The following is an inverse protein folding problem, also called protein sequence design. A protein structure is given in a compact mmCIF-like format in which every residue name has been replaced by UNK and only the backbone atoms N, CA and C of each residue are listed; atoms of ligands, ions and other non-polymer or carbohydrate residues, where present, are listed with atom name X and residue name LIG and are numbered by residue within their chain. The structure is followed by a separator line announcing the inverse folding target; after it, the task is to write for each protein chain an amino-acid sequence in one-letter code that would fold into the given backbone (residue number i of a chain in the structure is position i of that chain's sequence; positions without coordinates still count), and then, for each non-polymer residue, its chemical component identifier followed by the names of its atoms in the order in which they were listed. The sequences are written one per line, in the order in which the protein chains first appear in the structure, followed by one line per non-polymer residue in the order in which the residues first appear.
data_IF_949995878386
#
_entry.id   IF_949995878386
#
_cell.length_a   1.000
_cell.length_b   1.000
_cell.length_c   1.000
_cell.angle_alpha   90.00
_cell.angle_beta   90.00
_cell.angle_gamma   90.00
#
_symmetry.space_group_name_H-M   'P 1'
#
loop_
_entity.id
_entity.type
_entity.pdbx_description
1 polymer ?
#
# COMPACT_ATOMS: atom_id res chain seq x y z
N UNK A 1 12.66 21.16 40.23
CA UNK A 1 14.06 21.37 39.52
C UNK A 1 14.23 20.82 37.94
N UNK A 2 13.97 21.74 37.05
CA UNK A 2 14.24 20.95 35.78
C UNK A 2 15.45 20.22 35.36
N UNK A 3 15.60 18.84 34.84
CA UNK A 3 16.32 18.31 34.25
C UNK A 3 17.47 19.32 33.61
N UNK A 4 18.61 19.21 33.69
CA UNK A 4 19.53 20.51 32.76
C UNK A 4 19.45 19.40 31.33
N UNK A 5 18.70 19.90 30.40
CA UNK A 5 18.69 18.96 28.97
C UNK A 5 20.44 19.27 28.79
N UNK A 6 21.64 18.53 28.37
CA UNK A 6 22.54 18.02 27.88
C UNK A 6 22.79 18.76 26.71
N UNK A 7 23.39 20.19 26.53
CA UNK A 7 23.47 20.94 25.31
C UNK A 7 24.39 19.73 24.12
N UNK A 8 23.88 19.43 22.91
CA UNK A 8 24.51 19.00 22.02
C UNK A 8 26.22 19.51 22.01
N UNK A 9 27.03 19.04 21.55
CA UNK A 9 28.29 18.70 21.39
C UNK A 9 28.80 18.90 19.74
N UNK A 10 29.31 19.78 19.23
CA UNK A 10 29.66 19.89 17.99
C UNK A 10 31.18 18.45 17.66
N UNK A 11 30.47 17.39 16.74
CA UNK A 11 31.16 16.64 16.46
C UNK A 11 32.51 16.90 16.34
N UNK A 12 32.85 18.12 15.20
CA UNK A 12 33.91 18.62 14.60
C UNK A 12 35.10 18.87 15.83
N UNK A 13 34.03 19.88 16.94
CA UNK A 13 35.03 20.57 17.73
C UNK A 13 34.74 20.88 19.15
N UNK A 14 33.94 19.98 19.59
CA UNK A 14 33.33 20.01 21.14
C UNK A 14 32.81 21.20 21.69
N UNK A 15 32.67 21.73 20.93
CA UNK A 15 31.69 23.19 21.49
C UNK A 15 30.33 23.00 21.65
N UNK A 16 29.37 23.81 22.05
CA UNK A 16 28.14 23.89 22.20
C UNK A 16 27.82 23.64 20.50
N UNK A 17 26.55 22.67 20.34
CA UNK A 17 25.93 22.60 18.33
C UNK A 17 24.42 22.40 19.13
N UNK A 18 23.57 23.07 17.91
CA UNK A 18 22.81 23.15 17.92
C UNK A 18 21.55 22.60 16.35
N UNK A 19 23.32 22.63 14.99
CA UNK A 19 23.04 22.68 14.02
C UNK A 19 22.72 20.86 13.94
N UNK A 20 21.53 20.78 13.66
CA UNK A 20 21.87 18.91 13.11
C UNK A 20 21.87 18.85 11.59
N UNK A 21 22.65 17.89 11.25
CA UNK A 21 22.66 17.75 9.86
C UNK A 21 21.05 17.72 9.08
N UNK A 22 21.26 18.70 8.22
CA UNK A 22 19.79 19.41 7.28
C UNK A 22 19.49 17.52 6.42
N UNK A 23 20.37 17.35 6.17
CA UNK A 23 20.16 15.89 5.25
C UNK A 23 18.92 14.80 5.77
N UNK A 24 19.34 14.05 6.67
CA UNK A 24 18.44 13.56 7.82
C UNK A 24 18.34 13.65 8.67
N UNK A 25 17.97 14.93 9.53
CA UNK A 25 16.81 15.55 10.02
C UNK A 25 15.88 14.87 10.14
N UNK A 26 15.47 14.35 11.45
CA UNK A 26 13.72 13.86 11.31
C UNK A 26 14.09 12.10 10.76
N UNK A 27 15.10 11.54 10.33
CA UNK A 27 14.94 10.36 10.12
C UNK A 27 14.89 9.54 11.36
N UNK A 28 14.16 8.17 11.03
CA UNK A 28 13.16 7.68 12.41
C UNK A 28 14.09 7.13 13.46
N UNK A 29 14.18 7.21 14.93
CA UNK A 29 15.18 6.46 15.63
C UNK A 29 14.89 4.82 15.10
N UNK A 30 15.58 4.37 15.49
CA UNK A 30 16.06 2.68 15.43
C UNK A 30 16.34 2.77 16.89
N UNK A 31 16.24 1.38 17.55
CA UNK A 31 16.89 1.14 18.62
C UNK A 31 18.01 0.97 18.60
N UNK A 32 18.78 1.24 19.60
CA UNK A 32 20.54 1.08 19.14
C UNK A 32 20.73 1.28 18.73
N UNK A 33 20.32 3.04 17.28
CA UNK A 33 20.95 3.19 16.67
C UNK A 33 21.98 4.79 17.13
N UNK A 34 22.96 5.30 16.13
CA UNK A 34 23.75 6.34 16.14
C UNK A 34 22.46 7.93 16.73
N UNK A 35 23.36 8.55 17.81
CA UNK A 35 22.84 9.44 18.28
C UNK A 35 23.03 10.70 16.35
N UNK A 36 21.95 11.67 16.94
CA UNK A 36 21.80 12.74 16.16
C UNK A 36 23.21 13.13 16.33
N UNK A 37 24.47 13.28 15.09
CA UNK A 37 25.30 14.47 14.78
C UNK A 37 24.61 15.68 14.97
N UNK A 38 25.58 16.72 15.91
CA UNK A 38 25.41 18.04 15.77
C UNK A 38 26.81 18.88 15.53
N UNK A 39 26.84 19.98 15.08
CA UNK A 39 27.57 21.05 14.85
C UNK A 39 27.54 22.35 15.44
N UNK A 40 28.55 22.99 15.43
CA UNK A 40 28.26 24.42 15.72
C UNK A 40 27.90 25.71 14.63
N UNK A 41 28.81 24.90 13.48
CA UNK A 41 28.15 25.83 12.15
C UNK A 41 28.37 25.06 11.00
N UNK A 42 28.21 24.76 9.69
CA UNK A 42 28.01 24.57 8.27
C UNK A 42 29.61 24.09 8.02
N UNK A 43 30.37 25.23 8.40
CA UNK A 43 32.28 24.97 8.46
C UNK A 43 32.40 23.72 9.17
N UNK A 44 32.09 23.87 10.20
CA UNK A 44 32.55 22.62 11.03
C UNK A 44 31.45 21.60 10.72
N UNK A 45 30.72 21.30 9.98
CA UNK A 45 30.04 20.11 9.40
C UNK A 45 30.80 19.70 7.90
N UNK A 46 31.00 20.61 7.24
CA UNK A 46 31.63 20.46 5.86
C UNK A 46 33.56 20.04 6.32
N UNK A 47 33.72 20.24 7.62
CA UNK A 47 35.34 19.77 7.46
C UNK A 47 35.42 18.10 8.12
N UNK A 48 34.26 17.68 8.95
CA UNK A 48 33.94 16.91 9.26
C UNK A 48 33.14 15.82 8.63
N UNK A 49 33.17 16.19 7.06
CA UNK A 49 32.21 15.27 5.83
C UNK A 49 32.65 14.58 5.71
N UNK A 50 34.09 13.80 5.69
CA UNK A 50 34.28 12.40 5.62
C UNK A 50 33.95 11.48 6.38
N UNK A 51 34.00 11.82 7.77
CA UNK A 51 33.29 11.22 8.57
C UNK A 51 31.97 10.88 9.17
N UNK A 52 31.27 11.64 8.47
CA UNK A 52 29.95 11.95 8.46
C UNK A 52 29.24 11.24 7.31
N UNK A 53 29.34 11.51 6.02
CA UNK A 53 28.75 11.20 5.05
C UNK A 53 28.08 9.96 4.68
N UNK A 54 29.06 8.87 5.11
CA UNK A 54 28.52 7.46 5.63
C UNK A 54 27.14 7.10 5.96
N UNK A 55 27.07 7.59 7.20
CA UNK A 55 26.09 7.89 8.60
C UNK A 55 25.09 8.96 7.99
N UNK A 56 25.25 9.79 7.07
CA UNK A 56 24.16 10.97 6.68
C UNK A 56 23.22 10.15 5.62
N UNK A 57 24.42 9.32 4.45
CA UNK A 57 23.35 8.56 4.04
C UNK A 57 22.78 7.78 4.18
N UNK A 58 22.77 6.71 4.81
CA UNK A 58 22.50 5.62 5.83
C UNK A 58 21.21 6.27 6.40
N UNK A 59 21.37 7.56 7.30
CA UNK A 59 19.96 7.92 7.59
C UNK A 59 18.87 8.91 6.62
N UNK A 60 19.76 9.45 5.42
CA UNK A 60 18.63 9.97 4.76
C UNK A 60 18.14 8.66 3.47
N UNK A 61 18.88 7.49 3.14
CA UNK A 61 18.34 6.49 2.70
C UNK A 61 16.93 5.91 3.92
N UNK A 62 16.93 5.41 4.88
CA UNK A 62 16.21 4.79 6.03
C UNK A 62 14.74 6.22 5.87
N UNK A 63 15.41 7.28 6.50
CA UNK A 63 14.25 8.64 5.96
C UNK A 63 13.37 8.50 4.62
N UNK A 64 13.82 8.24 3.42
CA UNK A 64 13.42 8.04 2.24
C UNK A 64 12.52 7.01 2.20
N UNK A 65 12.73 5.67 2.92
CA UNK A 65 12.25 4.75 2.88
C UNK A 65 10.60 4.88 3.61
N UNK A 66 11.11 4.94 5.01
CA UNK A 66 10.09 5.61 5.83
C UNK A 66 8.65 6.41 4.97
N UNK A 67 9.48 7.59 4.57
CA UNK A 67 8.17 8.48 3.17
C UNK A 67 7.91 7.36 2.20
N UNK A 68 8.40 6.69 1.47
CA UNK A 68 7.83 5.74 0.66
C UNK A 68 7.16 4.81 1.04
N UNK A 69 7.18 4.28 2.30
CA UNK A 69 6.31 3.72 2.81
C UNK A 69 5.02 4.20 3.14
N UNK A 70 5.15 5.54 3.43
CA UNK A 70 3.55 6.45 3.93
C UNK A 70 2.79 6.53 2.45
N UNK A 71 3.61 6.99 1.38
CA UNK A 71 3.14 7.01 0.31
C UNK A 71 2.81 5.97 -0.31
N UNK A 72 3.05 4.42 -0.49
CA UNK A 72 2.51 3.40 -1.26
C UNK A 72 1.59 2.91 0.07
N UNK A 73 1.56 3.41 1.20
CA UNK A 73 -0.04 2.82 2.21
C UNK A 73 -0.91 3.98 1.53
N UNK A 74 -0.75 4.95 1.25
CA UNK A 74 -2.01 5.74 0.93
C UNK A 74 -2.62 5.88 -0.43
N UNK A 75 -1.30 5.49 -1.14
CA UNK A 75 -1.77 4.70 -3.02
C UNK A 75 -2.76 3.60 -2.48
N UNK A 76 -2.27 2.74 -1.71
CA UNK A 76 -3.26 1.19 -1.39
C UNK A 76 -4.42 1.43 -1.19
N UNK A 77 -4.29 2.08 0.19
CA UNK A 77 -5.76 2.83 0.65
C UNK A 77 -6.52 3.22 -0.90
N UNK A 78 -6.03 3.87 -1.30
CA UNK A 78 -6.49 4.90 -2.46
C UNK A 78 -7.48 3.87 -3.68
N UNK A 79 -5.94 2.89 -4.10
CA UNK A 79 -6.48 2.27 -5.16
C UNK A 79 -7.69 0.94 -4.29
N UNK A 80 -7.43 0.50 -3.09
CA UNK A 80 -8.63 -0.04 -2.58
C UNK A 80 -10.18 0.46 -2.61
N UNK A 81 -10.40 1.92 -2.08
CA UNK A 81 -11.13 2.44 -2.52
C UNK A 81 -11.86 3.15 -3.48
N UNK A 82 -10.89 3.29 -4.69
CA UNK A 82 -11.44 3.18 -6.43
C UNK A 82 -11.78 1.70 -6.74
N UNK A 83 -11.00 0.98 -6.35
CA UNK A 83 -11.72 -0.60 -6.69
C UNK A 83 -12.64 -1.61 -6.08
N UNK A 84 -13.24 -0.74 -5.24
CA UNK A 84 -13.86 -1.94 -3.96
C UNK A 84 -15.39 -2.07 -4.42
N UNK A 85 -15.36 -3.80 -4.28
CA UNK A 85 -16.31 -4.51 -4.66
C UNK A 85 -16.99 -5.47 -3.46
N UNK A 86 -16.64 -5.34 -2.07
CA UNK A 86 -17.53 -5.87 -1.50
C UNK A 86 -18.46 -5.28 -0.36
N UNK A 87 -19.56 -5.81 -0.81
CA UNK A 87 -20.92 -5.28 -0.43
C UNK A 87 -21.11 -5.53 1.10
N UNK A 88 -20.98 -4.44 2.28
CA UNK A 88 -21.78 -4.66 3.19
C UNK A 88 -22.00 -4.05 3.79
N UNK A 89 -23.44 -4.57 4.43
CA UNK A 89 -24.97 -3.93 4.25
C UNK A 89 -24.44 -3.38 6.28
N UNK A 90 -23.78 -4.16 6.81
CA UNK A 90 -23.34 -3.85 8.60
C UNK A 90 -22.42 -4.09 8.59
N UNK A 91 -21.98 -3.41 10.32
CA UNK A 91 -20.79 -3.35 10.65
C UNK A 91 -20.80 -3.31 11.83
N UNK A 92 -20.48 -4.12 12.71
CA UNK A 92 -20.18 -4.37 14.35
C UNK A 92 -19.35 -3.87 14.59
N UNK A 93 -19.11 -3.00 15.95
CA UNK A 93 -17.68 -2.60 16.51
C UNK A 93 -17.73 -2.77 17.95
N UNK A 94 -16.96 -3.45 18.21
CA UNK A 94 -16.78 -3.30 19.53
C UNK A 94 -14.53 -3.77 19.98
N UNK A 95 -14.61 -3.49 21.22
CA UNK A 95 -12.74 -3.27 21.88
C UNK A 95 -12.13 -4.65 21.00
N UNK A 96 -11.51 -3.58 20.22
CA UNK A 96 -10.22 -5.06 19.12
C UNK A 96 -11.30 -5.71 18.46
N UNK A 97 -12.54 -5.51 18.04
CA UNK A 97 -13.28 -6.28 17.11
C UNK A 97 -14.03 -5.90 16.03
N UNK A 98 -14.19 -6.23 14.30
CA UNK A 98 -14.74 -5.42 13.44
C UNK A 98 -15.84 -7.01 13.07
N UNK A 99 -17.18 -6.72 13.35
CA UNK A 99 -17.74 -8.17 12.54
C UNK A 99 -19.02 -7.22 11.22
N UNK A 100 -17.96 -7.58 10.08
CA UNK A 100 -18.35 -7.30 8.46
C UNK A 100 -19.66 -8.20 8.32
N UNK A 101 -20.94 -7.64 7.63
CA UNK A 101 -21.83 -8.65 7.10
C UNK A 101 -22.19 -8.22 5.70
N UNK A 102 -21.40 -9.46 4.90
CA UNK A 102 -22.10 -9.03 3.69
C UNK A 102 -23.74 -9.06 3.09
N UNK A 103 -23.82 -8.24 2.31
CA UNK A 103 -25.46 -8.64 1.64
C UNK A 103 -25.38 -9.07 0.68
N UNK A 104 -26.54 -10.04 -0.10
CA UNK A 104 -26.68 -10.66 -0.96
C UNK A 104 -26.46 -9.46 -2.13
N UNK A 105 -25.77 -9.87 -2.80
CA UNK A 105 -25.75 -8.84 -4.24
C UNK A 105 -27.41 -9.50 -4.87
N UNK A 106 -27.87 -7.85 -4.82
CA UNK A 106 -29.60 -8.17 -5.90
C UNK A 106 -29.33 -9.45 -7.42
N UNK A 107 -29.88 -10.52 -7.60
CA UNK A 107 -29.83 -11.00 -9.15
C UNK A 107 -30.57 -9.59 -10.13
N UNK A 108 -30.93 -9.01 -9.71
CA UNK A 108 -31.31 -7.59 -10.22
C UNK A 108 -30.21 -6.46 -10.76
N UNK A 109 -29.05 -7.02 -10.42
CA UNK A 109 -27.94 -5.81 -10.67
C UNK A 109 -27.96 -6.42 -11.58
N UNK A 110 -28.02 -5.37 -12.87
CA UNK A 110 -27.88 -5.49 -14.35
C UNK A 110 -26.45 -6.35 -15.13
N UNK A 111 -26.43 -7.13 -15.60
CA UNK A 111 -25.73 -8.06 -16.40
C UNK A 111 -24.48 -7.48 -16.23
N UNK A 112 -23.20 -7.99 -15.77
CA UNK A 112 -22.26 -7.47 -15.46
C UNK A 112 -21.68 -6.76 -17.37
N UNK A 113 -21.36 -6.01 -18.04
CA UNK A 113 -21.47 -5.46 -19.02
C UNK A 113 -19.85 -4.85 -19.36
N UNK A 114 -19.72 -3.91 -18.24
CA UNK A 114 -17.98 -3.82 -18.27
C UNK A 114 -17.46 -4.85 -16.66
N UNK A 115 -16.26 -4.63 -17.06
CA UNK A 115 -15.37 -5.27 -15.60
C UNK A 115 -15.47 -4.33 -14.28
N UNK A 116 -15.69 -2.94 -14.71
CA UNK A 116 -16.06 -1.99 -13.72
C UNK A 116 -17.49 -2.04 -12.73
N UNK A 117 -18.25 -2.64 -13.82
CA UNK A 117 -19.65 -2.83 -12.97
C UNK A 117 -19.37 -4.10 -11.76
N UNK A 118 -18.25 -4.41 -11.26
CA UNK A 118 -18.40 -5.29 -10.27
C UNK A 118 -18.06 -4.03 -9.09
N UNK A 119 -17.97 -3.05 -9.29
CA UNK A 119 -17.04 -2.30 -8.43
C UNK A 119 -18.45 -1.63 -7.71
N UNK A 120 -18.76 -1.24 -6.28
CA UNK A 120 -19.22 -0.85 -5.60
C UNK A 120 -18.77 0.83 -4.86
N UNK A 121 -19.42 1.65 -4.82
CA UNK A 121 -18.78 2.74 -3.58
C UNK A 121 -18.69 2.32 -2.24
N UNK A 122 -17.36 2.32 -1.50
CA UNK A 122 -16.92 2.25 -0.32
C UNK A 122 -18.21 2.41 0.57
N UNK A 123 -18.50 2.07 1.55
CA UNK A 123 -19.95 2.01 2.79
C UNK A 123 -19.16 2.93 3.81
N UNK A 124 -18.71 4.20 3.52
CA UNK A 124 -18.30 4.96 4.47
C UNK A 124 -19.18 5.57 5.59
N UNK A 125 -20.76 5.83 5.43
CA UNK A 125 -21.21 5.47 6.75
C UNK A 125 -21.28 4.42 7.65
N UNK A 126 -20.82 3.39 7.15
CA UNK A 126 -20.75 2.18 8.45
C UNK A 126 -19.72 2.21 9.04
N UNK A 127 -18.52 3.21 8.76
CA UNK A 127 -17.76 2.98 9.68
C UNK A 127 -17.40 3.67 10.68
N UNK A 128 -17.19 4.27 12.32
CA UNK A 128 -16.89 4.63 12.97
C UNK A 128 -15.82 5.71 13.19
N UNK A 129 -14.87 5.27 12.73
CA UNK A 129 -13.54 5.92 12.27
C UNK A 129 -12.82 5.84 11.29
N UNK A 130 -11.57 7.16 10.97
CA UNK A 130 -11.04 6.62 9.93
C UNK A 130 -9.87 5.28 9.80
N UNK A 131 -9.51 4.89 10.82
CA UNK A 131 -9.40 3.81 11.43
C UNK A 131 -9.98 2.65 11.03
N UNK A 132 -11.24 2.17 11.34
CA UNK A 132 -12.24 1.70 10.74
C UNK A 132 -12.06 1.50 9.11
N UNK A 133 -12.46 2.42 8.54
CA UNK A 133 -12.06 2.47 7.12
C UNK A 133 -10.88 2.20 6.49
N UNK A 134 -9.73 2.25 7.02
CA UNK A 134 -8.49 1.59 7.03
C UNK A 134 -8.50 0.35 6.93
N UNK A 135 -8.75 -0.53 8.00
CA UNK A 135 -8.92 -1.65 8.26
C UNK A 135 -10.32 -2.35 6.86
N UNK A 136 -11.21 -1.75 7.11
CA UNK A 136 -11.81 -2.81 5.92
C UNK A 136 -11.41 -2.64 4.99
N UNK A 137 -10.77 -1.74 4.09
CA UNK A 137 -10.29 -1.49 2.72
C UNK A 137 -9.38 -2.41 2.96
N UNK A 138 -8.56 -2.80 3.45
CA UNK A 138 -7.43 -3.83 3.26
C UNK A 138 -7.47 -5.47 3.57
N UNK A 139 -8.79 -5.18 4.36
CA UNK A 139 -9.21 -6.75 4.67
C UNK A 139 -8.93 -7.69 3.79
N UNK A 140 -8.58 -8.91 4.40
CA UNK A 140 -8.19 -9.95 3.50
C UNK A 140 -7.55 -9.51 1.88
N UNK A 141 -6.66 -8.52 1.78
CA UNK A 141 -5.90 -7.74 0.66
C UNK A 141 -4.48 -7.79 0.79
N UNK A 142 -3.90 -8.58 1.46
CA UNK A 142 -2.30 -8.59 1.49
C UNK A 142 -1.72 -9.34 0.32
N UNK A 143 -2.10 -10.04 -0.28
CA UNK A 143 -2.05 -10.29 -1.49
C UNK A 143 -2.07 -9.59 -2.70
N UNK A 144 -3.31 -8.66 -2.93
CA UNK A 144 -3.24 -7.69 -3.47
C UNK A 144 -2.37 -6.39 -3.68
N UNK A 145 -1.47 -6.21 -2.02
CA UNK A 145 -0.61 -5.20 -2.18
C UNK A 145 0.60 -5.27 -2.37
N UNK A 146 1.21 -6.71 -2.56
CA UNK A 146 2.05 -7.45 -3.08
C UNK A 146 1.69 -7.40 -5.01
N UNK A 147 1.00 -7.74 -5.12
CA UNK A 147 0.33 -7.97 -6.48
C UNK A 147 0.30 -6.15 -7.00
N UNK A 148 -0.49 -5.69 -6.58
CA UNK A 148 -0.66 -4.81 -7.65
C UNK A 148 -0.49 -2.95 -7.54
N UNK A 149 0.37 -3.18 -6.37
CA UNK A 149 1.64 -2.35 -5.85
C UNK A 149 2.95 -2.75 -6.71
N UNK A 150 3.13 -3.90 -7.38
CA UNK A 150 4.08 -4.47 -7.49
C UNK A 150 5.57 -2.85 -8.82
N UNK A 151 4.38 -2.95 -9.34
CA UNK A 151 5.45 -1.32 -10.35
C UNK A 151 5.50 -0.24 -9.96
N UNK A 152 4.81 0.42 -9.42
CA UNK A 152 5.01 1.26 -8.61
C UNK A 152 5.99 1.00 -7.31
N UNK A 153 5.75 0.10 -6.64
CA UNK A 153 6.87 0.38 -5.30
C UNK A 153 7.98 -0.44 -5.93
N UNK A 154 8.49 -0.85 -7.45
CA UNK A 154 9.66 -0.83 -7.58
C UNK A 154 10.15 0.41 -8.02
N UNK A 155 9.17 0.96 -8.78
CA UNK A 155 9.66 2.27 -9.16
C UNK A 155 10.07 3.22 -8.38
N UNK A 156 9.35 3.24 -6.65
CA UNK A 156 9.49 4.44 -5.54
C UNK A 156 10.99 3.79 -4.92
N UNK A 157 11.31 2.47 -4.65
CA UNK A 157 12.14 2.02 -4.51
C UNK A 157 13.69 2.05 -5.09
N UNK A 158 13.24 2.07 -5.96
CA UNK A 158 14.61 2.11 -7.18
C UNK A 158 16.20 2.77 -6.48
N UNK A 159 15.95 3.71 -5.99
CA UNK A 159 17.06 4.31 -5.19
C UNK A 159 17.25 4.33 -3.39
N UNK A 160 16.90 3.29 -3.19
CA UNK A 160 16.46 2.75 -1.55
C UNK A 160 16.80 1.79 -1.28
N UNK A 161 16.31 0.82 -1.90
CA UNK A 161 16.55 -0.50 -1.87
C UNK A 161 17.50 -1.42 -2.56
N UNK A 162 18.33 -2.73 -1.72
CA UNK A 162 19.27 -3.23 -2.94
C UNK A 162 18.58 -4.38 -2.69
N UNK A 163 17.42 -5.25 -1.58
CA UNK A 163 16.93 -6.01 -2.68
C UNK A 163 15.25 -5.83 -1.79
N UNK A 164 14.50 -6.36 -2.94
CA UNK A 164 12.89 -6.37 -2.35
C UNK A 164 12.26 -8.09 -2.37
N UNK A 165 11.65 -8.64 -1.36
CA UNK A 165 11.31 -9.75 -1.48
C UNK A 165 9.85 -10.11 -0.94
N UNK A 166 9.27 -10.90 -1.43
CA UNK A 166 7.84 -11.05 -0.72
C UNK A 166 8.17 -12.25 0.34
N UNK A 167 7.41 -12.28 1.47
CA UNK A 167 7.48 -12.73 2.70
C UNK A 167 5.87 -13.16 2.97
N UNK A 168 5.74 -14.43 3.10
CA UNK A 168 4.22 -15.13 3.92
C UNK A 168 4.91 -15.50 5.47
N UNK A 169 3.64 -15.12 6.05
CA UNK A 169 3.73 -15.00 7.90
C UNK A 169 2.27 -15.66 8.42
N UNK A 170 2.71 -16.13 9.11
CA UNK A 170 1.02 -16.45 10.06
C UNK A 170 1.03 -14.85 10.96
N UNK A 171 0.31 -13.99 11.10
CA UNK A 171 0.39 -13.40 12.36
C UNK A 171 -0.11 -13.65 13.84
N UNK A 172 0.56 -12.59 14.62
CA UNK A 172 0.41 -13.24 16.06
C UNK A 172 0.19 -11.85 16.49
N UNK A 173 -0.44 -11.46 17.85
CA UNK A 173 -0.42 -10.28 18.48
C UNK A 173 -1.64 -9.38 17.65
N UNK A 174 -2.82 -9.65 17.68
CA UNK A 174 -3.48 -8.78 16.54
C UNK A 174 -3.74 -7.97 17.46
N UNK A 175 -4.25 -6.45 17.72
CA UNK A 175 -5.05 -5.49 17.69
C UNK A 175 -5.94 -5.38 17.54
N UNK A 176 -6.37 -5.82 15.89
CA UNK A 176 -8.02 -6.15 15.68
C UNK A 176 -7.85 -7.06 14.97
N UNK A 177 -9.30 -7.98 15.29
CA UNK A 177 -9.61 -9.00 14.95
C UNK A 177 -10.96 -8.44 13.42
N UNK A 178 -10.71 -9.16 12.50
CA UNK A 178 -11.87 -8.82 11.90
C UNK A 178 -12.50 -10.27 11.14
N UNK A 179 -13.84 -9.98 11.86
CA UNK A 179 -14.70 -11.39 11.05
C UNK A 179 -15.70 -11.22 9.98
N UNK A 180 -15.78 -11.48 8.85
CA UNK A 180 -16.42 -11.68 7.68
C UNK A 180 -17.25 -12.45 7.93
N UNK A 181 -18.36 -11.98 7.33
CA UNK A 181 -20.24 -13.02 7.93
C UNK A 181 -20.26 -13.04 6.40
N UNK A 182 -20.44 -14.19 6.11
CA UNK A 182 -21.37 -14.10 4.47
C UNK A 182 -22.73 -13.84 4.73
N UNK A 183 -23.33 -14.18 2.91
CA UNK A 183 -24.98 -13.51 3.12
C UNK A 183 -25.40 -15.63 3.86
N UNK A 184 -25.00 -16.18 3.48
CA UNK A 184 -25.55 -17.63 4.04
C UNK A 184 -25.13 -17.78 5.40
N UNK A 185 -24.61 -16.39 6.40
CA UNK A 185 -24.31 -16.83 7.67
C UNK A 185 -22.81 -16.91 8.46
N UNK A 186 -22.36 -17.99 7.00
CA UNK A 186 -20.68 -18.69 7.41
C UNK A 186 -19.86 -17.18 7.98
N UNK A 187 -19.09 -18.03 8.40
CA UNK A 187 -17.80 -16.88 8.66
C UNK A 187 -16.60 -17.39 8.70
N UNK A 188 -15.78 -16.10 7.95
CA UNK A 188 -14.63 -16.28 7.48
C UNK A 188 -13.35 -16.39 8.92
N UNK A 189 -12.76 -17.83 8.74
CA UNK A 189 -11.51 -17.54 9.78
C UNK A 189 -10.89 -16.88 9.91
N UNK A 190 -10.67 -15.36 10.97
CA UNK A 190 -9.74 -14.66 10.70
C UNK A 190 -7.80 -15.06 10.83
N UNK A 191 -8.34 -16.30 11.39
CA UNK A 191 -6.33 -16.31 11.48
C UNK A 191 -6.30 -17.25 10.33
N UNK A 192 -5.80 -16.06 9.07
CA UNK A 192 -5.56 -16.30 7.48
C UNK A 192 -3.79 -15.91 7.47
N UNK A 193 -3.21 -16.52 6.45
CA UNK A 193 -2.12 -16.10 6.25
C UNK A 193 -1.52 -14.91 5.60
N UNK A 194 -0.77 -13.95 6.44
CA UNK A 194 -0.27 -12.39 6.12
C UNK A 194 0.82 -12.54 4.93
N UNK A 195 0.51 -11.98 4.00
CA UNK A 195 1.30 -11.04 2.95
C UNK A 195 2.35 -9.63 3.47
N UNK A 196 3.71 -10.02 3.34
CA UNK A 196 4.57 -8.72 3.17
C UNK A 196 5.63 -8.66 2.76
N UNK A 197 6.17 -6.99 2.42
CA UNK A 197 7.14 -6.85 1.54
C UNK A 197 8.70 -7.14 2.67
N UNK A 198 9.52 -7.64 2.36
CA UNK A 198 11.07 -7.33 2.96
C UNK A 198 12.00 -6.54 2.44
N UNK A 199 12.21 -5.60 2.80
CA UNK A 199 13.45 -5.19 1.85
C UNK A 199 14.52 -4.89 2.75
N UNK A 200 15.68 -4.56 2.27
CA UNK A 200 17.19 -4.37 2.47
C UNK A 200 17.53 -3.13 1.46
N UNK A 201 18.03 -1.95 2.55
CA UNK A 201 18.47 -0.85 2.53
C UNK A 201 19.75 -0.94 1.60
N UNK A 202 20.17 0.32 0.48
CA UNK A 202 21.22 0.44 0.05
C UNK A 202 22.48 0.58 0.46
N UNK A 203 22.03 1.70 1.22
CA UNK A 203 23.24 2.53 2.22
C UNK A 203 23.00 2.04 3.80
N UNK A 204 23.49 0.94 4.51
CA UNK A 204 24.01 0.55 5.62
C UNK A 204 22.96 -0.89 5.52
N UNK A 205 22.40 -1.25 4.90
CA UNK A 205 22.33 -2.88 4.83
C UNK A 205 20.94 -3.06 5.28
N UNK A 206 20.52 -1.66 6.27
CA UNK A 206 19.09 -2.29 7.45
C UNK A 206 18.04 -2.51 6.90
N UNK A 207 17.19 -3.72 7.66
CA UNK A 207 16.42 -4.65 6.97
C UNK A 207 14.83 -4.26 7.46
N UNK A 208 13.46 -4.09 6.66
CA UNK A 208 12.57 -3.55 7.45
C UNK A 208 11.39 -4.19 6.47
N UNK A 209 10.29 -4.58 7.44
CA UNK A 209 8.98 -5.13 6.60
C UNK A 209 7.91 -3.75 6.48
N UNK A 210 7.57 -3.95 5.17
CA UNK A 210 6.82 -3.15 4.79
C UNK A 210 5.20 -3.61 4.53
N UNK A 211 4.23 -3.25 5.60
CA UNK A 211 2.73 -3.92 5.53
C UNK A 211 2.06 -2.76 4.87
N UNK A 212 1.71 -2.56 4.22
CA UNK A 212 0.89 -2.13 3.42
C UNK A 212 -0.95 -2.46 4.46
N UNK A 213 -1.06 -3.09 4.30
CA UNK A 213 -2.17 -4.36 4.56
C UNK A 213 -2.41 -4.47 6.31
N UNK A 214 -1.26 -4.03 6.87
CA UNK A 214 -1.52 -4.58 8.49
C UNK A 214 -2.24 -3.86 9.05
N UNK A 215 -3.41 -2.83 8.89
CA UNK A 215 -4.63 -2.48 9.13
C UNK A 215 -5.60 -3.36 9.72
N UNK A 216 -5.79 -4.47 8.71
CA UNK A 216 -6.61 -5.39 8.90
C UNK A 216 -6.49 -6.20 10.45
N UNK A 217 -5.03 -6.03 11.12
CA UNK A 217 -5.22 -5.99 12.46
C UNK A 217 -4.69 -5.23 13.47
N UNK A 218 -4.86 -3.94 12.98
CA UNK A 218 -4.57 -2.66 13.77
C UNK A 218 -3.27 -2.08 14.04
N UNK A 219 -2.31 -2.59 12.64
CA UNK A 219 -1.09 -1.74 12.63
C UNK A 219 -1.14 -0.48 11.62
N UNK A 220 -1.08 0.41 11.84
CA UNK A 220 -1.40 1.36 10.70
C UNK A 220 0.00 1.77 10.03
N UNK A 221 0.97 1.29 10.76
CA UNK A 221 2.53 1.66 10.57
C UNK A 221 2.55 1.09 9.15
N UNK A 222 3.19 1.88 8.11
CA UNK A 222 3.71 0.63 7.49
C UNK A 222 5.33 0.17 7.03
N UNK A 223 6.14 0.86 7.83
CA UNK A 223 7.28 0.41 7.87
C UNK A 223 8.06 0.23 9.54
N UNK A 224 8.59 -1.17 9.28
CA UNK A 224 9.08 -1.21 10.28
C UNK A 224 10.26 -2.27 10.57
N UNK A 225 11.21 -1.82 11.67
CA UNK A 225 12.43 -2.69 11.16
C UNK A 225 12.34 -4.09 11.30
N UNK A 226 13.01 -4.93 10.41
CA UNK A 226 12.48 -6.27 10.00
C UNK A 226 12.29 -7.36 11.22
N UNK A 227 13.54 -6.72 11.99
CA UNK A 227 13.58 -8.17 13.77
C UNK A 227 12.41 -7.82 14.74
N UNK A 228 12.36 -6.61 14.50
CA UNK A 228 10.98 -5.70 15.32
C UNK A 228 9.58 -5.92 14.98
N UNK A 229 9.55 -6.42 13.80
CA UNK A 229 8.65 -6.88 13.02
C UNK A 229 8.19 -8.53 13.44
N UNK A 230 9.13 -9.36 12.98
CA UNK A 230 9.06 -10.29 13.09
C UNK A 230 9.12 -10.81 14.62
N UNK A 231 9.41 -10.45 15.87
CA UNK A 231 9.26 -10.63 16.82
C UNK A 231 8.02 -10.00 17.86
N UNK A 232 7.76 -9.04 17.30
CA UNK A 232 6.23 -8.33 17.70
C UNK A 232 5.02 -8.96 17.01
N UNK A 233 5.35 -9.40 15.79
CA UNK A 233 3.95 -9.55 14.62
C UNK A 233 4.13 -11.23 14.02
N UNK A 234 4.84 -11.64 14.13
CA UNK A 234 5.01 -13.02 13.37
C UNK A 234 5.24 -13.79 14.64
N UNK A 235 4.15 -15.12 14.01
CA UNK A 235 4.61 -16.12 14.41
C UNK A 235 5.11 -17.20 14.22
N UNK A 236 5.06 -17.67 12.56
CA UNK A 236 6.35 -18.48 11.99
C UNK A 236 5.81 -17.70 10.34
N UNK A 237 6.51 -18.02 9.91
CA UNK A 237 7.17 -17.96 8.61
C UNK A 237 6.45 -18.91 7.91
N UNK A 238 5.34 -18.75 6.69
CA UNK A 238 4.54 -19.56 5.94
C UNK A 238 5.43 -19.97 5.02
N UNK A 239 5.32 -21.18 4.26
CA UNK A 239 5.91 -21.28 3.08
C UNK A 239 5.19 -21.21 2.08
N UNK A 240 5.66 -20.75 1.21
CA UNK A 240 5.34 -19.80 -0.17
C UNK A 240 5.32 -21.49 -1.75
N UNK A 241 4.55 -21.92 -1.91
CA UNK A 241 4.32 -22.70 -3.20
C UNK A 241 4.28 -21.74 -4.53
N UNK A 242 5.04 -22.09 -5.86
CA UNK A 242 4.94 -21.42 -6.57
C UNK A 242 6.02 -20.53 -7.52
N UNK A 243 6.37 -19.84 -6.13
CA UNK A 243 7.24 -18.72 -6.83
C UNK A 243 8.34 -17.81 -5.60
N UNK A 244 9.67 -17.71 -6.22
CA UNK A 244 10.53 -17.32 -5.21
C UNK A 244 11.38 -16.26 -5.66
N UNK A 245 10.91 -15.18 -6.45
CA UNK A 245 10.61 -13.67 -6.78
C UNK A 245 10.01 -12.50 -6.38
N UNK A 246 10.33 -11.07 -6.56
CA UNK A 246 9.77 -10.23 -5.84
C UNK A 246 8.55 -9.44 -7.54
N UNK A 247 7.83 -9.97 -7.23
CA UNK A 247 6.67 -9.77 -8.50
C UNK A 247 5.63 -11.19 -8.75
N UNK A 248 6.39 -12.28 -8.21
CA UNK A 248 5.84 -13.75 -8.05
C UNK A 248 3.95 -13.79 -8.20
N UNK A 249 3.59 -12.95 -6.77
CA UNK A 249 2.03 -12.84 -6.50
C UNK A 249 1.47 -11.75 -7.92
N UNK A 250 2.10 -10.78 -8.45
CA UNK A 250 1.90 -10.65 -9.59
C UNK A 250 1.64 -11.67 -10.36
N UNK A 251 2.33 -12.00 -10.92
CA UNK A 251 2.31 -12.89 -11.85
C UNK A 251 0.70 -14.06 -11.82
N UNK A 252 1.14 -14.46 -10.35
CA UNK A 252 0.07 -15.63 -10.18
C UNK A 252 -1.48 -14.96 -10.57
N UNK A 253 -2.01 -13.69 -9.79
CA UNK A 253 -3.00 -12.97 -9.91
C UNK A 253 -3.17 -12.49 -11.16
N UNK A 254 -2.28 -12.13 -12.48
CA UNK A 254 -2.27 -11.94 -13.31
C UNK A 254 -2.87 -13.28 -14.30
N UNK A 255 -2.16 -14.51 -13.68
CA UNK A 255 -2.72 -15.65 -14.51
C UNK A 255 -4.00 -15.65 -14.74
N UNK A 256 -4.63 -15.61 -13.15
CA UNK A 256 -6.13 -16.16 -12.91
C UNK A 256 -6.96 -15.16 -13.56
N UNK A 257 -6.35 -13.49 -14.17
CA UNK A 257 -7.52 -13.19 -15.30
C UNK A 257 -7.96 -13.84 -16.34
N UNK A 258 -9.60 -12.87 -16.91
CA UNK A 258 -10.29 -14.02 -17.79
C UNK A 258 -11.59 -12.78 -17.78
N UNK A 259 -12.62 -13.86 -18.07
CA UNK A 259 -13.95 -13.37 -18.61
C UNK A 259 -15.17 -14.19 -18.39
N UNK A 260 -14.42 -15.52 -17.39
CA UNK A 260 -15.13 -16.67 -17.58
C UNK A 260 -16.45 -16.39 -15.98
N UNK A 261 -15.71 -15.51 -14.66
CA UNK A 261 -16.44 -15.12 -13.85
C UNK A 261 -16.19 -13.98 -13.43
N UNK A 262 -16.90 -13.64 -12.06
CA UNK A 262 -16.71 -11.87 -11.68
C UNK A 262 -15.20 -12.23 -10.90
N UNK A 263 -14.54 -13.16 -10.28
CA UNK A 263 -13.47 -13.20 -9.90
C UNK A 263 -12.08 -12.88 -10.47
N UNK A 264 -11.95 -13.86 -11.84
CA UNK A 264 -11.55 -13.52 -12.88
C UNK A 264 -11.43 -12.12 -13.94
N UNK A 265 -12.84 -11.65 -13.95
CA UNK A 265 -12.99 -10.43 -14.03
C UNK A 265 -12.75 -9.04 -13.06
N UNK A 266 -12.74 -9.31 -12.10
CA UNK A 266 -12.32 -8.52 -10.89
C UNK A 266 -10.36 -8.41 -11.38
N UNK A 267 -9.44 -9.74 -11.54
CA UNK A 267 -8.40 -9.96 -11.72
C UNK A 267 -8.17 -8.84 -12.58
N UNK A 268 -8.59 -8.99 -13.83
CA UNK A 268 -8.04 -8.58 -14.99
C UNK A 268 -8.73 -6.71 -15.22
N UNK A 269 -9.53 -6.47 -14.45
CA UNK A 269 -9.18 -4.78 -14.00
C UNK A 269 -8.54 -4.83 -12.65
N UNK A 270 -8.18 -5.06 -11.95
CA UNK A 270 -6.88 -5.59 -11.06
C UNK A 270 -5.85 -5.12 -12.15
N UNK A 271 -4.81 -6.00 -13.13
CA UNK A 271 -4.20 -5.97 -13.75
C UNK A 271 -3.94 -4.34 -14.58
N UNK A 272 -5.06 -3.86 -15.02
CA UNK A 272 -5.25 -3.31 -16.05
C UNK A 272 -5.12 -1.63 -14.65
N UNK A 273 -5.91 -2.03 -13.78
CA UNK A 273 -5.82 -0.71 -12.88
C UNK A 273 -4.28 -0.30 -11.97
N UNK A 274 -3.51 -1.05 -11.68
CA UNK A 274 -2.34 -1.07 -11.86
C UNK A 274 -1.04 -0.62 -12.44
N UNK A 275 -1.50 -0.89 -13.73
CA UNK A 275 -0.67 -0.14 -14.18
C UNK A 275 -0.80 1.49 -14.55
N UNK A 276 -2.13 1.87 -14.18
CA UNK A 276 -2.42 3.03 -14.18
C UNK A 276 -1.55 3.71 -12.78
N UNK A 277 -1.28 2.83 -11.90
CA UNK A 277 -0.84 3.28 -10.71
C UNK A 277 0.39 3.88 -11.24
N UNK A 278 1.02 3.05 -11.91
CA UNK A 278 2.76 3.38 -12.58
C UNK A 278 2.67 4.90 -13.15
N UNK A 279 1.64 4.57 -14.20
CA UNK A 279 1.52 5.92 -15.38
C UNK A 279 0.86 6.71 -14.31
N UNK A 280 0.22 6.98 -13.78
CA UNK A 280 -0.17 8.02 -13.01
C UNK A 280 0.90 8.70 -12.09
N UNK A 281 1.93 7.66 -11.74
CA UNK A 281 3.02 8.27 -10.99
C UNK A 281 4.16 9.12 -11.99
N UNK A 282 4.18 8.28 -12.83
CA UNK A 282 5.03 9.05 -13.87
C UNK A 282 4.28 10.54 -14.45
N UNK A 283 3.17 10.69 -14.84
CA UNK A 283 2.31 11.35 -15.33
C UNK A 283 2.60 12.86 -14.25
N UNK A 284 2.38 12.18 -13.05
CA UNK A 284 2.49 13.60 -11.69
C UNK A 284 3.67 13.94 -11.72
N UNK A 285 5.42 13.35 -12.59
CA UNK A 285 6.16 13.51 -12.02
C UNK A 285 6.42 14.76 -13.29
N UNK A 286 6.22 14.30 -13.99
CA UNK A 286 6.20 15.50 -15.78
C UNK A 286 5.61 17.07 -15.47
N UNK A 287 4.15 16.25 -14.51
CA UNK A 287 3.48 17.58 -14.51
C UNK A 287 3.86 18.58 -13.44
N UNK A 288 4.38 17.84 -12.50
CA UNK A 288 5.12 18.70 -10.91
C UNK A 288 6.12 19.33 -11.07
N UNK A 289 6.91 18.68 -12.19
CA UNK A 289 8.33 19.10 -12.26
C UNK A 289 9.21 18.34 -10.90
N UNK A 290 8.77 17.35 -10.26
CA UNK A 290 9.61 16.93 -9.35
C UNK A 290 9.19 15.60 -9.30
N UNK A 291 10.84 15.05 -9.63
CA UNK A 291 10.53 13.26 -9.09
C UNK A 291 10.09 12.73 -7.87
N UNK A 292 9.75 11.53 -7.86
CA UNK A 292 9.77 11.12 -6.50
C UNK A 292 10.61 11.23 -5.54
N UNK A 293 11.94 10.60 -6.26
CA UNK A 293 13.23 10.57 -5.31
C UNK A 293 13.96 11.69 -4.50
N UNK A 294 13.17 12.84 -5.00
CA UNK A 294 13.29 14.68 -5.15
C UNK A 294 11.95 14.94 -3.78
N UNK A 295 10.68 13.94 -4.57
CA UNK A 295 9.53 14.78 -3.42
C UNK A 295 10.33 14.14 -1.55
N UNK A 296 10.64 12.88 -2.01
CA UNK A 296 10.60 12.66 -0.73
C UNK A 296 11.72 12.79 0.01
N UNK A 297 13.09 13.70 -0.31
CA UNK A 297 14.24 14.43 0.32
C UNK A 297 13.07 15.81 0.80
N UNK A 298 12.34 16.18 0.66
CA UNK A 298 11.28 17.70 0.63
C UNK A 298 11.54 17.69 2.42
N UNK A 299 11.42 19.02 3.21
CA UNK A 299 11.26 19.52 4.29
C UNK A 299 9.56 18.41 4.72
N UNK A 300 9.60 18.18 5.52
CA UNK A 300 8.39 17.48 6.36
C UNK A 300 6.75 18.15 5.85
N UNK A 301 6.58 19.18 6.17
CA UNK A 301 5.33 20.14 5.19
C UNK A 301 5.19 19.44 4.28
N UNK A 302 6.50 20.35 3.16
CA UNK A 302 6.21 20.34 1.85
C UNK A 302 6.04 18.60 1.39
N UNK A 303 6.72 17.57 1.71
CA UNK A 303 6.64 16.39 1.32
C UNK A 303 5.05 15.61 2.03
N UNK A 304 4.30 15.95 2.97
CA UNK A 304 3.18 15.70 3.26
C UNK A 304 2.25 16.59 2.16
N UNK A 305 2.20 17.95 1.77
CA UNK A 305 1.76 18.11 0.85
C UNK A 305 1.56 17.52 -0.83
N UNK A 306 3.30 17.36 -1.04
CA UNK A 306 3.35 16.78 -2.13
C UNK A 306 2.89 15.14 -2.59
N UNK A 307 2.76 14.33 -0.91
CA UNK A 307 2.06 13.09 -0.92
C UNK A 307 0.93 13.25 -1.48
N UNK A 308 0.15 13.94 -0.69
CA UNK A 308 -1.68 14.05 -0.96
C UNK A 308 -1.42 14.59 -2.46
N UNK A 309 -0.92 15.16 -3.04
CA UNK A 309 -1.13 15.96 -4.28
C UNK A 309 -0.74 14.49 -5.62
N UNK A 310 0.12 13.75 -5.30
CA UNK A 310 0.54 12.62 -6.16
C UNK A 310 -0.08 11.39 -5.98
N UNK A 311 -1.19 11.23 -4.50
CA UNK A 311 -2.40 9.95 -4.28
C UNK A 311 -3.45 10.81 -5.19
N UNK A 312 -4.21 12.10 -4.96
CA UNK A 312 -5.13 12.32 -5.61
C UNK A 312 -5.10 12.36 -7.10
N UNK A 313 -3.64 12.70 -7.87
CA UNK A 313 -3.08 12.72 -9.33
C UNK A 313 -3.82 11.36 -9.84
N UNK A 314 -3.01 10.34 -8.99
CA UNK A 314 -2.80 8.78 -9.10
C UNK A 314 -4.34 8.21 -9.46
N UNK A 315 -5.60 8.84 -8.17
CA UNK A 315 -6.56 8.06 -8.20
C UNK A 315 -7.75 9.08 -9.23
N UNK A 316 -7.07 10.23 -9.97
CA UNK A 316 -7.95 10.89 -10.77
C UNK A 316 -7.99 10.31 -12.50
N UNK A 317 -6.40 9.47 -12.15
CA UNK A 317 -5.72 9.00 -13.42
C UNK A 317 -6.66 7.23 -13.43
N UNK A 318 -6.79 6.69 -12.34
CA UNK A 318 -7.65 5.83 -12.15
C UNK A 318 -9.05 5.76 -12.78
N UNK A 319 -9.75 6.89 -12.37
CA UNK A 319 -10.84 7.25 -12.29
C UNK A 319 -10.92 7.07 -14.05
N UNK A 320 -10.12 8.02 -14.82
CA UNK A 320 -10.45 8.47 -16.07
C UNK A 320 -10.01 7.46 -17.21
N UNK A 321 -9.22 5.98 -16.26
CA UNK A 321 -9.07 4.98 -17.25
C UNK A 321 -10.49 4.30 -16.89
N UNK A 322 -11.10 3.69 -16.11
CA UNK A 322 -12.32 3.45 -15.52
C UNK A 322 -13.25 3.63 -16.93
N UNK A 323 -13.78 5.10 -16.51
CA UNK A 323 -14.35 5.88 -17.31
C UNK A 323 -14.39 5.79 -18.77
N UNK A 324 -13.21 5.46 -19.43
CA UNK A 324 -12.88 5.60 -20.60
C UNK A 324 -13.29 4.00 -20.91
N UNK A 325 -13.06 3.14 -20.35
CA UNK A 325 -12.97 1.48 -20.74
C UNK A 325 -14.77 1.51 -20.39
N UNK A 326 -15.54 2.18 -19.83
CA UNK A 326 -16.74 1.97 -20.03
C UNK A 326 -17.34 2.72 -20.76
N UNK A 327 -16.90 3.72 -21.93
CA UNK A 327 -17.41 4.22 -22.67
C UNK A 327 -16.78 3.52 -24.34
N UNK A 328 -15.75 2.61 -24.49
CA UNK A 328 -15.37 1.64 -25.18
C UNK A 328 -16.15 0.80 -25.36
N UNK A 329 -16.62 0.04 -24.17
CA UNK A 329 -17.63 -1.05 -23.90
C UNK A 329 -19.03 -0.30 -24.97
N UNK A 330 -19.51 0.68 -24.40
CA UNK A 330 -20.81 0.82 -24.80
C UNK A 330 -20.81 0.78 -26.34
N UNK A 331 -19.81 1.70 -26.79
CA UNK A 331 -19.69 1.87 -28.14
C UNK A 331 -19.36 0.28 -28.87
N UNK A 332 -18.75 -0.65 -28.46
CA UNK A 332 -18.88 -2.27 -28.96
C UNK A 332 -20.28 -2.03 -29.46
N UNK A 333 -21.33 -2.07 -28.10
CA UNK A 333 -22.16 -2.95 -27.88
C UNK A 333 -23.20 -2.26 -28.60
N UNK A 334 -23.17 -1.14 -29.34
CA UNK A 334 -23.84 -0.05 -30.34
C UNK A 334 -23.14 -0.84 -31.71
N UNK A 335 -22.47 -0.79 -31.92
CA UNK A 335 -22.18 -1.06 -32.89
C UNK A 335 -22.48 -3.21 -33.54
N UNK A 336 -22.80 -3.83 -32.46
CA UNK A 336 -22.89 -5.69 -32.47
C UNK A 336 -24.73 -5.37 -32.77
N UNK A 337 -25.34 -4.37 -33.02
CA UNK A 337 -26.48 -4.59 -32.90
C UNK A 337 -27.24 -5.32 -31.50
N UNK A 338 -27.91 -5.05 -31.28
CA UNK A 338 -28.99 -6.04 -29.63
C UNK A 338 -29.11 -7.35 -30.41
N UNK A 339 -27.88 -8.57 -31.06
CA UNK A 339 -27.92 -9.60 -30.58
C UNK A 339 -27.93 -10.17 -29.48
N UNK A 340 -28.84 -11.00 -28.49
CA UNK A 340 -28.96 -11.62 -27.45
C UNK A 340 -27.37 -12.40 -27.59
N UNK A 341 -26.26 -12.16 -26.59
CA UNK A 341 -25.24 -13.33 -26.30
C UNK A 341 -25.28 -14.88 -26.90
N UNK A 342 -25.17 -14.86 -27.55
CA UNK A 342 -25.11 -16.70 -28.38
C UNK A 342 -25.12 -17.89 -27.31
N UNK A 343 -25.00 -17.29 -25.91
CA UNK A 343 -24.32 -18.58 -24.75
C UNK A 343 -26.15 -18.18 -24.06
N UNK A 344 -27.03 -17.42 -24.39
CA UNK A 344 -28.46 -17.41 -23.53
C UNK A 344 -29.50 -18.30 -25.28
N UNK A 345 -28.67 -18.72 -26.02
CA UNK A 345 -29.61 -18.76 -26.51
C UNK A 345 -29.66 -20.60 -26.58
N UNK A 346 -28.72 -21.09 -26.09
CA UNK A 346 -29.01 -22.31 -25.50
C UNK A 346 -29.45 -22.93 -24.49
N UNK A 347 -30.32 -21.94 -23.44
CA UNK A 347 -30.92 -22.30 -22.75
C UNK A 347 -32.69 -22.10 -22.85
N UNK A 348 -32.58 -21.63 -23.81
CA UNK A 348 -34.33 -21.56 -24.15
C UNK A 348 -34.95 -22.45 -25.25
N UNK A 349 -33.93 -23.17 -25.64
CA UNK A 349 -34.43 -24.62 -26.84
C UNK A 349 -34.80 -25.85 -26.12
N UNK A 350 -34.82 -25.84 -24.59
CA UNK A 350 -34.58 -27.10 -24.12
C UNK A 350 -36.33 -27.44 -23.27
N UNK A 351 -37.15 -26.51 -23.34
CA UNK A 351 -38.67 -26.34 -22.99
C UNK A 351 -39.83 -26.21 -24.78
N UNK A 352 -39.99 -26.93 -25.40
CA UNK A 352 -40.72 -27.66 -26.38
C UNK A 352 -41.01 -28.47 -26.71
#
# INVERSE_FOLDING_TARGET
MASPYLRPICARCGRNADLACSGYKNAPPVDGDVKIVYYCSPKCQKEDWQHHKGLCKRLQTRKGLYRAGSVLQEIFYMYREKLYEKFYVKIDKSEGRLVLYEGQYSLSTPFITAPTDCLIPFPDTLCQTAEDKKSILVHLSCDDASAWLHEVLKYILVDIAVSIEEVRCVPKNKKLVITHVHPDQTRQDPNFEHEIIKVKLQNGGEEYALDFSGAQYGYFEPVIPWLKYVESRVAHFASRPGFDYFGGMFDILRSMSGRNNVVEILFALNVESSRALLHGTKSWEAESKIGICSMLKLPFPQFKIKEKLLVDHIASKIVWYHERQREKNKKARVKVGYGTPAWIARHSRKKK
#
